data_IF_618042504588
#
_entry.id   IF_618042504588
#
_cell.length_a   1.000
_cell.length_b   1.000
_cell.length_c   1.000
_cell.angle_alpha   90.00
_cell.angle_beta   90.00
_cell.angle_gamma   90.00
#
_symmetry.space_group_name_H-M   'P 1'
#
loop_
_entity.id
_entity.type
_entity.pdbx_description
1 polymer ?
#
# COMPACT_ATOMS: atom_id res chain seq x y z
N UNK A 1 -13.37 -15.73 -19.40
CA UNK A 1 -13.66 -15.94 -18.70
C UNK A 1 -12.79 -15.58 -17.44
N UNK A 2 -11.87 -15.47 -16.87
CA UNK A 2 -10.72 -14.38 -15.99
C UNK A 2 -10.83 -13.13 -15.96
N UNK A 3 -10.97 -12.58 -17.48
CA UNK A 3 -10.64 -11.26 -17.77
C UNK A 3 -11.65 -10.50 -17.77
N UNK A 4 -12.75 -11.60 -17.97
CA UNK A 4 -14.28 -11.28 -18.04
C UNK A 4 -14.45 -10.43 -16.72
N UNK A 5 -14.79 -11.67 -15.87
CA UNK A 5 -15.09 -11.26 -14.25
C UNK A 5 -13.82 -10.13 -13.87
N UNK A 6 -13.01 -9.98 -14.14
CA UNK A 6 -11.81 -8.79 -13.47
C UNK A 6 -13.12 -7.42 -14.25
N UNK A 7 -13.29 -7.36 -15.55
CA UNK A 7 -13.64 -6.45 -16.20
C UNK A 7 -14.63 -6.06 -16.04
N UNK A 8 -15.88 -7.03 -15.36
CA UNK A 8 -17.38 -6.64 -14.94
C UNK A 8 -17.02 -5.59 -13.96
N UNK A 9 -16.42 -5.38 -13.04
CA UNK A 9 -16.19 -4.59 -12.00
C UNK A 9 -15.02 -3.20 -12.35
N UNK A 10 -14.01 -3.29 -12.89
CA UNK A 10 -13.12 -3.23 -13.41
C UNK A 10 -12.87 -2.29 -14.91
N UNK A 11 -13.70 -1.84 -15.56
CA UNK A 11 -13.77 -2.24 -17.28
C UNK A 11 -12.63 -1.35 -17.47
N UNK A 12 -11.64 0.07 -17.43
CA UNK A 12 -11.18 0.56 -17.95
C UNK A 12 -9.97 0.08 -18.35
N UNK A 13 -9.50 0.21 -19.26
CA UNK A 13 -8.43 -0.29 -19.47
C UNK A 13 -6.92 0.08 -18.57
N UNK A 14 -7.25 1.25 -18.01
CA UNK A 14 -6.17 1.64 -16.99
C UNK A 14 -5.91 0.37 -15.95
N UNK A 15 -7.05 -0.17 -15.31
CA UNK A 15 -7.25 -0.66 -14.44
C UNK A 15 -6.61 -2.43 -14.99
N UNK A 16 -6.13 -2.56 -16.10
CA UNK A 16 -5.33 -3.64 -16.79
C UNK A 16 -3.89 -3.90 -16.52
N UNK A 17 -3.04 -2.66 -15.84
CA UNK A 17 -2.06 -2.28 -15.56
C UNK A 17 -2.04 -1.76 -14.29
N UNK A 18 -2.86 -2.04 -13.43
CA UNK A 18 -3.01 -0.97 -12.27
C UNK A 18 -2.75 -2.61 -11.13
N UNK A 19 -2.07 -1.95 -10.18
CA UNK A 19 -1.61 -2.83 -8.81
C UNK A 19 -2.55 -2.96 -7.98
N UNK A 20 -4.19 -3.85 -8.26
CA UNK A 20 -5.18 -3.69 -7.62
C UNK A 20 -5.79 -4.56 -8.23
N UNK A 21 -7.09 -5.29 -7.60
CA UNK A 21 -7.76 -5.76 -8.07
C UNK A 21 -9.25 -5.49 -7.53
N UNK A 22 -10.81 -5.86 -8.29
CA UNK A 22 -11.71 -5.37 -7.83
C UNK A 22 -12.20 -6.04 -6.36
N UNK A 23 -11.05 -7.36 -5.38
CA UNK A 23 -11.21 -7.66 -4.18
C UNK A 23 -11.21 -6.63 -3.10
N UNK A 24 -9.52 -6.00 -3.33
CA UNK A 24 -8.82 -5.30 -2.57
C UNK A 24 -9.12 -3.55 -2.52
N UNK A 25 -9.32 -3.27 -3.88
CA UNK A 25 -9.11 -1.54 -3.97
C UNK A 25 -7.63 -1.40 -4.10
N UNK A 26 -7.68 0.06 -4.46
CA UNK A 26 -6.58 0.55 -4.48
C UNK A 26 -5.10 0.79 -3.34
N UNK A 27 -5.90 0.61 -2.45
CA UNK A 27 -5.58 1.09 -0.70
C UNK A 27 -4.84 -0.20 0.01
N UNK A 28 -5.21 -0.95 -0.59
CA UNK A 28 -5.96 -2.29 0.33
C UNK A 28 -5.16 -3.89 -0.01
N UNK A 29 -4.62 -3.80 -1.57
CA UNK A 29 -4.27 -4.91 -2.27
C UNK A 29 -2.70 -5.36 -1.14
N UNK A 30 -2.54 -6.17 -0.92
CA UNK A 30 -2.03 -7.34 -0.34
C UNK A 30 -0.61 -7.17 -0.94
N UNK A 31 -0.70 -7.51 -2.31
CA UNK A 31 0.59 -7.64 -3.15
C UNK A 31 1.37 -6.18 -3.23
N UNK A 32 1.11 -5.36 -3.48
CA UNK A 32 0.99 -3.81 -3.35
C UNK A 32 1.97 -3.55 -2.15
N UNK A 33 0.57 -3.88 -1.20
CA UNK A 33 1.79 -3.71 0.13
C UNK A 33 2.90 -4.47 0.17
N UNK A 34 2.70 -5.29 0.35
CA UNK A 34 4.11 -6.32 0.46
C UNK A 34 5.40 -5.68 -0.68
N UNK A 35 4.87 -5.11 -1.97
CA UNK A 35 6.10 -4.89 -2.92
C UNK A 35 6.77 -3.78 -2.49
N UNK A 36 5.52 -2.73 -1.57
CA UNK A 36 5.80 -1.65 -0.88
C UNK A 36 7.06 -1.62 0.00
N UNK A 37 6.88 -2.58 0.99
CA UNK A 37 8.15 -2.96 1.96
C UNK A 37 9.08 -3.47 1.89
N UNK A 38 9.41 -4.46 0.62
CA UNK A 38 10.21 -4.99 0.11
C UNK A 38 10.99 -3.60 -1.08
N UNK A 39 10.44 -2.85 -1.42
CA UNK A 39 11.16 -1.96 -2.27
C UNK A 39 11.54 -0.45 -1.13
N UNK A 40 10.86 -0.33 0.12
CA UNK A 40 11.50 0.24 1.18
C UNK A 40 12.85 -0.57 1.71
N UNK A 41 12.60 -2.14 1.77
CA UNK A 41 13.53 -2.67 2.43
C UNK A 41 14.92 -1.98 1.80
N UNK A 42 14.97 -2.91 0.28
CA UNK A 42 16.04 -2.34 -0.96
C UNK A 42 16.32 -0.98 -0.75
N UNK A 43 15.72 0.04 -0.69
CA UNK A 43 16.57 1.56 -0.48
C UNK A 43 16.96 1.83 0.36
N UNK A 44 16.69 1.74 1.60
CA UNK A 44 16.94 1.81 2.97
C UNK A 44 18.63 0.42 3.52
N UNK A 45 18.64 -0.38 2.25
CA UNK A 45 19.71 -1.34 2.72
C UNK A 45 19.40 -2.36 4.00
N UNK A 46 18.18 -2.26 4.08
CA UNK A 46 17.43 -3.28 5.32
C UNK A 46 17.01 -3.94 4.93
N UNK A 47 16.98 -5.13 6.00
CA UNK A 47 16.09 -6.56 5.54
C UNK A 47 14.62 -6.26 5.78
N UNK A 48 14.12 -7.31 5.77
CA UNK A 48 11.80 -6.99 5.56
C UNK A 48 11.78 -7.21 7.00
N UNK A 49 12.54 -7.27 8.24
CA UNK A 49 11.79 -7.40 9.19
C UNK A 49 12.77 -5.68 10.20
N UNK A 50 13.63 -5.86 9.96
CA UNK A 50 14.28 -3.90 10.30
C UNK A 50 13.61 -3.08 8.79
N UNK A 51 13.11 -3.55 8.12
CA UNK A 51 12.76 -2.24 7.35
C UNK A 51 11.16 -1.97 8.26
N UNK A 52 10.10 -3.22 8.54
CA UNK A 52 9.03 -2.77 9.27
C UNK A 52 9.09 -2.12 10.26
N UNK A 53 9.78 -2.32 11.40
CA UNK A 53 10.42 -1.84 12.40
C UNK A 53 10.56 -0.60 12.03
N UNK A 54 11.73 -0.19 11.33
CA UNK A 54 11.87 1.41 10.97
C UNK A 54 10.93 2.38 10.56
N UNK A 55 10.10 1.72 9.54
CA UNK A 55 8.72 2.02 8.68
C UNK A 55 7.75 2.50 9.54
N UNK A 56 7.47 1.68 10.79
CA UNK A 56 6.73 1.85 11.95
C UNK A 56 7.18 2.90 12.64
N UNK A 57 8.50 3.14 13.66
CA UNK A 57 9.01 4.36 13.62
C UNK A 57 8.77 5.46 13.35
N UNK A 58 9.04 5.54 11.90
CA UNK A 58 8.97 6.89 11.24
C UNK A 58 7.77 7.11 11.12
N UNK A 59 6.46 6.48 10.81
CA UNK A 59 5.07 6.45 11.12
C UNK A 59 4.84 6.74 12.54
N UNK A 60 5.11 6.13 13.67
CA UNK A 60 4.93 7.01 14.79
C UNK A 60 5.02 8.02 14.98
N UNK A 61 6.52 8.60 14.68
CA UNK A 61 7.04 10.10 14.64
C UNK A 61 6.31 11.25 13.85
N UNK A 62 5.47 10.23 12.70
CA UNK A 62 4.70 11.54 12.02
C UNK A 62 3.25 11.82 13.18
N UNK A 63 3.06 10.99 13.47
CA UNK A 63 1.89 10.70 13.94
C UNK A 63 1.43 11.73 15.00
N UNK A 64 2.91 11.89 15.95
CA UNK A 64 3.21 12.47 16.92
C UNK A 64 3.37 13.88 16.59
N UNK A 65 4.28 14.17 15.29
CA UNK A 65 4.47 15.24 14.78
C UNK A 65 2.95 16.48 14.17
N UNK A 66 2.27 15.70 14.17
CA UNK A 66 0.85 15.63 13.57
C UNK A 66 -0.45 15.69 14.50
N UNK A 67 0.14 16.02 15.87
CA UNK A 67 -0.87 16.39 16.96
C UNK A 67 -1.14 15.37 17.33
N UNK A 68 -1.32 14.03 17.24
CA UNK A 68 -1.45 12.61 17.42
C UNK A 68 -3.19 12.55 17.65
N UNK A 69 -3.75 13.07 16.55
CA UNK A 69 -4.72 13.28 15.84
C UNK A 69 -5.39 12.07 14.73
N UNK A 70 -6.25 10.95 14.84
CA UNK A 70 -6.16 10.14 14.06
C UNK A 70 -7.61 10.80 12.99
N UNK A 71 -8.21 11.46 13.40
CA UNK A 71 -9.09 12.51 12.67
C UNK A 71 -8.80 13.71 12.30
N UNK A 72 -8.15 14.27 11.48
CA UNK A 72 -8.29 15.62 10.71
C UNK A 72 -9.26 16.31 10.24
N UNK A 73 -9.74 17.44 10.56
CA UNK A 73 -10.57 18.44 10.28
C UNK A 73 -9.80 18.86 8.19
N UNK A 74 -10.23 18.39 7.27
CA UNK A 74 -9.76 18.82 5.75
C UNK A 74 -10.09 19.85 5.36
#
# INVERSE_FOLDING_TARGET
KAREFHDETLPKESAKVAHFCSMCGPHFCSMKISQDVRDFAAKEGLDEAAALSAGMEQKAEEFVKLGSQLYRKT
#
